data_IF_997276581464
#
_entry.id   IF_997276581464
#
_cell.length_a   1.000
_cell.length_b   1.000
_cell.length_c   1.000
_cell.angle_alpha   90.00
_cell.angle_beta   90.00
_cell.angle_gamma   90.00
#
_symmetry.space_group_name_H-M   'P 1'
#
loop_
_entity.id
_entity.type
_entity.pdbx_description
1 polymer ?
#
# COMPACT_ATOMS: atom_id res chain seq x y z
N UNK A 1 1.89 -9.91 -40.53
CA UNK A 1 1.10 -10.69 -39.87
C UNK A 1 1.94 -10.74 -38.38
N UNK A 2 1.07 -10.36 -37.35
CA UNK A 2 1.38 -10.15 -36.24
C UNK A 2 1.23 -11.39 -35.41
N UNK A 3 2.21 -11.90 -34.59
CA UNK A 3 2.60 -13.26 -34.42
C UNK A 3 1.80 -13.47 -32.88
N UNK A 4 0.97 -14.15 -32.83
CA UNK A 4 -0.05 -14.49 -31.60
C UNK A 4 0.88 -15.20 -31.17
N UNK A 5 1.74 -14.27 -29.63
CA UNK A 5 2.01 -15.46 -28.86
C UNK A 5 1.02 -16.16 -27.67
N UNK A 6 0.72 -17.05 -27.97
CA UNK A 6 -0.24 -17.80 -27.10
C UNK A 6 1.07 -18.64 -25.82
N UNK A 7 0.24 -18.19 -24.87
CA UNK A 7 0.62 -19.07 -23.43
C UNK A 7 0.64 -20.69 -23.86
N UNK A 8 1.87 -21.21 -23.68
CA UNK A 8 1.61 -22.66 -23.60
C UNK A 8 1.30 -23.34 -22.48
N UNK A 9 0.57 -24.47 -22.81
CA UNK A 9 -0.11 -25.56 -21.35
C UNK A 9 1.36 -26.04 -20.87
N UNK A 10 1.66 -25.78 -19.45
CA UNK A 10 2.74 -26.67 -19.12
C UNK A 10 2.18 -27.81 -18.43
N UNK A 11 3.43 -28.63 -18.67
CA UNK A 11 2.80 -30.12 -17.85
C UNK A 11 3.60 -30.05 -16.09
N UNK A 12 4.17 -28.88 -15.69
CA UNK A 12 4.96 -29.11 -14.12
C UNK A 12 4.89 -27.82 -14.24
N UNK A 13 5.15 -27.34 -12.89
CA UNK A 13 5.12 -25.83 -12.27
C UNK A 13 6.51 -25.63 -12.63
N UNK A 14 7.60 -26.26 -12.88
CA UNK A 14 9.54 -26.27 -12.61
C UNK A 14 9.26 -25.79 -14.25
N UNK A 15 8.70 -26.46 -15.30
CA UNK A 15 8.50 -26.09 -16.70
C UNK A 15 8.23 -24.71 -16.86
N UNK A 16 7.06 -23.84 -16.10
CA UNK A 16 6.65 -22.74 -16.33
C UNK A 16 7.33 -21.70 -15.79
N UNK A 17 8.28 -22.34 -14.71
CA UNK A 17 9.31 -20.50 -14.45
C UNK A 17 10.24 -20.83 -15.08
N UNK A 18 10.94 -21.36 -15.88
CA UNK A 18 11.90 -21.99 -16.10
C UNK A 18 11.62 -20.97 -17.98
N UNK A 19 10.29 -21.14 -18.09
CA UNK A 19 9.57 -20.01 -19.51
C UNK A 19 9.64 -19.16 -19.05
N UNK A 20 9.22 -18.36 -17.61
CA UNK A 20 8.76 -17.12 -17.45
C UNK A 20 10.44 -16.13 -17.13
N UNK A 21 11.48 -17.50 -16.94
CA UNK A 21 12.96 -16.66 -16.20
C UNK A 21 12.88 -16.06 -17.78
N UNK A 22 13.06 -16.78 -18.89
CA UNK A 22 13.64 -16.32 -20.31
C UNK A 22 12.77 -15.72 -21.18
N UNK A 23 11.36 -15.47 -20.45
CA UNK A 23 10.20 -14.93 -22.14
C UNK A 23 10.29 -13.73 -20.96
N UNK A 24 10.10 -12.15 -21.37
CA UNK A 24 9.01 -11.25 -20.49
C UNK A 24 7.77 -11.50 -20.90
N UNK A 25 6.95 -10.98 -19.94
CA UNK A 25 5.55 -10.89 -19.91
C UNK A 25 4.79 -9.83 -20.70
N UNK A 26 5.39 -9.09 -20.75
CA UNK A 26 5.30 -7.84 -22.62
C UNK A 26 4.92 -8.56 -23.44
N UNK A 27 5.56 -9.68 -24.13
CA UNK A 27 5.38 -10.29 -25.58
C UNK A 27 3.85 -11.22 -24.85
N UNK A 28 3.46 -11.27 -24.62
CA UNK A 28 1.82 -12.49 -24.27
C UNK A 28 0.67 -11.97 -23.83
N UNK A 29 1.26 -10.19 -23.81
CA UNK A 29 -0.05 -9.54 -23.45
C UNK A 29 -1.42 -9.65 -24.32
N UNK A 30 -1.39 -10.45 -25.38
CA UNK A 30 -2.77 -10.62 -26.13
C UNK A 30 -3.54 -11.77 -25.25
N UNK A 31 -2.59 -12.47 -25.04
CA UNK A 31 -3.24 -13.93 -24.32
C UNK A 31 -4.04 -13.89 -22.95
N UNK A 32 -3.18 -13.02 -22.20
CA UNK A 32 -4.01 -12.50 -20.82
C UNK A 32 -5.59 -11.82 -20.89
N UNK A 33 -6.49 -12.36 -20.10
CA UNK A 33 -7.70 -11.78 -20.06
C UNK A 33 -7.91 -10.77 -18.97
N UNK A 34 -8.16 -9.57 -19.60
CA UNK A 34 -8.49 -8.20 -19.07
C UNK A 34 -9.47 -8.82 -17.73
N UNK A 35 -8.55 -8.97 -16.33
CA UNK A 35 -9.55 -8.56 -15.01
C UNK A 35 -9.45 -7.52 -14.89
N UNK A 36 -11.04 -7.01 -14.82
CA UNK A 36 -11.65 -5.96 -14.37
C UNK A 36 -11.34 -5.80 -12.65
N UNK A 37 -9.97 -5.26 -12.14
CA UNK A 37 -10.31 -5.41 -10.66
C UNK A 37 -10.74 -3.93 -9.80
N UNK A 38 -11.88 -3.97 -8.93
CA UNK A 38 -12.47 -2.93 -8.36
C UNK A 38 -11.68 -3.45 -6.88
N UNK A 39 -10.97 -2.00 -7.27
CA UNK A 39 -9.58 -1.99 -6.13
C UNK A 39 -10.51 -0.37 -5.25
N UNK A 40 -11.85 -0.02 -5.73
CA UNK A 40 -12.41 0.64 -4.84
C UNK A 40 -12.57 0.55 -3.32
N UNK A 41 -12.42 -0.79 -2.80
CA UNK A 41 -12.99 -1.11 -1.87
C UNK A 41 -11.07 -1.53 -1.04
N UNK A 42 -10.57 -1.12 -1.41
CA UNK A 42 -8.91 -0.95 -1.09
C UNK A 42 -9.27 0.00 0.40
N UNK A 43 -9.54 -0.29 1.46
CA UNK A 43 -9.46 0.73 2.26
C UNK A 43 -7.92 0.27 3.20
N UNK A 44 -7.01 1.32 3.25
CA UNK A 44 -6.15 1.07 4.17
C UNK A 44 -6.28 0.17 5.42
N UNK A 45 -5.78 -0.97 5.50
CA UNK A 45 -5.96 -1.63 6.73
C UNK A 45 -5.28 -1.17 7.94
N UNK A 46 -6.19 -1.02 9.05
CA UNK A 46 -6.22 -0.52 10.63
C UNK A 46 -5.85 -1.33 11.22
N UNK A 47 -4.35 -1.60 11.77
CA UNK A 47 -3.99 -2.53 12.45
C UNK A 47 -3.88 -1.64 14.32
N UNK A 48 -4.90 -2.30 15.08
CA UNK A 48 -4.66 -1.99 16.55
C UNK A 48 -3.30 -1.59 17.27
N UNK A 49 -2.69 -0.80 17.51
CA UNK A 49 -1.50 -1.02 18.23
C UNK A 49 -1.66 -0.01 20.00
N UNK A 50 -0.55 -0.47 20.57
CA UNK A 50 -0.64 -0.34 22.11
C UNK A 50 0.78 0.83 22.10
N UNK A 51 0.12 2.13 22.68
CA UNK A 51 1.83 2.64 22.70
C UNK A 51 1.17 3.31 24.43
N UNK A 52 2.65 3.33 24.57
CA UNK A 52 2.37 4.46 26.27
C UNK A 52 2.53 5.76 25.83
N UNK A 53 2.09 6.36 26.74
CA UNK A 53 2.22 7.96 26.06
C UNK A 53 1.98 8.54 27.74
N UNK A 54 2.94 9.47 28.08
CA UNK A 54 3.21 10.44 29.24
C UNK A 54 1.55 10.79 28.99
N UNK A 55 1.40 11.39 31.02
CA UNK A 55 0.13 11.67 31.82
C UNK A 55 0.06 12.96 31.14
N UNK A 56 1.20 13.70 31.06
CA UNK A 56 1.04 15.29 30.89
C UNK A 56 0.57 15.49 29.12
N UNK A 57 1.02 14.66 28.18
CA UNK A 57 1.19 14.65 26.37
C UNK A 57 -0.34 13.91 26.03
N UNK A 58 -0.86 13.40 27.36
CA UNK A 58 -2.10 12.92 27.09
C UNK A 58 -3.37 13.63 27.70
N UNK A 59 -2.54 14.41 28.29
CA UNK A 59 -4.02 15.57 28.92
C UNK A 59 -4.32 16.83 27.69
N UNK A 60 -2.53 17.37 27.22
CA UNK A 60 -2.61 18.30 26.21
C UNK A 60 -3.41 17.98 25.58
N UNK A 61 -3.21 16.78 24.87
CA UNK A 61 -4.16 15.87 23.70
C UNK A 61 -5.29 16.34 23.68
N UNK A 62 -6.09 15.63 24.63
CA UNK A 62 -7.59 15.58 24.64
C UNK A 62 -8.10 17.26 24.86
N UNK A 63 -7.29 18.32 25.68
CA UNK A 63 -7.56 19.80 25.29
C UNK A 63 -7.64 20.08 23.78
N UNK A 64 -6.49 19.66 23.12
CA UNK A 64 -6.19 20.16 22.11
C UNK A 64 -7.39 19.40 21.34
N UNK A 65 -7.78 18.12 21.32
CA UNK A 65 -9.20 17.65 20.89
C UNK A 65 -10.28 18.32 20.59
N UNK A 66 -10.88 18.68 21.83
CA UNK A 66 -11.86 19.24 22.32
C UNK A 66 -12.01 20.58 21.91
N UNK A 67 -10.90 21.66 22.10
CA UNK A 67 -10.60 22.84 21.53
C UNK A 67 -10.91 22.60 19.51
N UNK A 68 -11.20 21.30 19.45
CA UNK A 68 -11.49 21.32 17.52
C UNK A 68 -12.67 20.55 17.48
N UNK A 69 -13.34 20.05 18.72
CA UNK A 69 -14.38 19.31 18.44
C UNK A 69 -14.11 17.93 17.54
N UNK A 70 -12.99 17.27 18.39
CA UNK A 70 -12.54 15.93 17.49
C UNK A 70 -12.42 14.97 18.59
N UNK A 71 -12.77 13.99 18.25
CA UNK A 71 -11.89 12.90 19.00
C UNK A 71 -10.39 13.06 19.34
N UNK A 72 -9.85 12.63 20.86
CA UNK A 72 -8.16 12.85 20.98
C UNK A 72 -7.54 11.53 19.90
N UNK A 73 -8.63 10.94 19.73
CA UNK A 73 -7.71 9.57 19.22
C UNK A 73 -8.12 9.37 17.34
N UNK A 74 -8.35 10.57 16.51
CA UNK A 74 -8.51 11.29 15.31
C UNK A 74 -7.06 12.54 15.16
N UNK A 75 -7.40 12.92 16.87
CA UNK A 75 -6.48 14.58 16.14
C UNK A 75 -5.12 13.70 16.37
N UNK A 76 -4.62 12.35 16.80
CA UNK A 76 -3.70 11.77 17.40
C UNK A 76 -3.10 11.05 15.83
N UNK A 77 -4.33 10.76 15.21
CA UNK A 77 -4.07 10.11 13.95
C UNK A 77 -3.30 11.47 12.44
N UNK A 78 -3.95 12.25 12.93
CA UNK A 78 -3.84 13.39 12.04
C UNK A 78 -2.34 13.43 11.98
N UNK A 79 -1.73 14.17 13.48
CA UNK A 79 -0.52 14.01 13.72
C UNK A 79 0.37 13.47 13.58
N UNK A 80 0.27 12.62 13.51
CA UNK A 80 0.87 11.14 13.28
C UNK A 80 1.63 11.04 11.67
N UNK A 81 0.16 11.02 11.09
CA UNK A 81 0.33 10.93 9.69
C UNK A 81 1.18 12.48 8.84
N UNK A 82 0.88 13.52 9.12
CA UNK A 82 1.47 14.50 8.88
C UNK A 82 2.83 14.73 9.64
N UNK A 83 3.37 14.35 10.39
CA UNK A 83 4.93 13.81 10.97
C UNK A 83 5.60 12.80 10.02
N UNK A 84 4.54 11.98 9.58
CA UNK A 84 5.40 10.64 9.06
C UNK A 84 5.83 11.29 7.50
N UNK A 85 4.67 11.77 7.00
CA UNK A 85 4.82 12.40 5.99
C UNK A 85 6.14 13.18 5.64
N UNK A 86 6.28 14.31 6.55
CA UNK A 86 6.95 15.39 6.73
C UNK A 86 8.36 14.67 6.14
N UNK A 87 8.71 13.46 7.85
CA UNK A 87 10.43 13.00 7.36
C UNK A 87 10.51 12.08 6.23
N UNK A 88 9.09 11.78 5.64
CA UNK A 88 8.93 10.53 4.23
C UNK A 88 9.64 11.56 3.00
N UNK A 89 9.02 12.90 2.90
CA UNK A 89 9.63 13.73 1.90
C UNK A 89 10.57 14.23 2.19
N UNK A 90 11.08 14.52 3.23
CA UNK A 90 12.59 15.08 3.57
C UNK A 90 13.41 14.12 3.07
N UNK A 91 13.60 12.67 3.18
CA UNK A 91 14.10 11.51 2.70
C UNK A 91 14.22 11.53 1.27
N UNK A 92 13.16 11.53 0.18
CA UNK A 92 13.05 11.37 -0.69
C UNK A 92 13.65 12.95 -1.92
N UNK A 93 13.65 14.05 -1.03
CA UNK A 93 14.73 14.87 -1.47
C UNK A 93 16.03 14.78 -1.17
N UNK A 94 16.69 13.62 -0.77
CA UNK A 94 18.11 13.73 -0.28
C UNK A 94 18.95 12.54 -0.66
N UNK A 95 18.32 11.58 -1.95
CA UNK A 95 18.97 10.44 -2.16
C UNK A 95 19.27 10.48 -4.12
#
# INVERSE_FOLDING_TARGET
MKKQNKIPKFKSEENERNFWDKNDFANFKESFERVSLDLSNLKPSTKPVTVRLSKPLLYNLKVMANKRDVPYQSLMKVFLEEKVHEELNTKVRGA
#
